data_IF_784501738066
#
_entry.id   IF_784501738066
#
_cell.length_a   1.000
_cell.length_b   1.000
_cell.length_c   1.000
_cell.angle_alpha   90.00
_cell.angle_beta   90.00
_cell.angle_gamma   90.00
#
_symmetry.space_group_name_H-M   'P 1'
#
loop_
_entity.id
_entity.type
_entity.pdbx_description
1 polymer ?
#
# COMPACT_ATOMS: atom_id res chain seq x y z
N UNK A 1 -20.75 2.29 -3.96
CA UNK A 1 -20.17 1.01 -2.69
C UNK A 1 -19.29 0.29 -2.89
N UNK A 2 -18.86 -0.02 -4.18
CA UNK A 2 -17.86 -1.01 -5.17
C UNK A 2 -16.53 -0.27 -4.12
N UNK A 3 -16.03 1.16 -4.84
CA UNK A 3 -15.04 1.77 -4.42
C UNK A 3 -14.84 1.89 -3.34
N UNK A 4 -15.80 2.29 -2.54
CA UNK A 4 -15.28 2.41 -0.59
C UNK A 4 -14.51 1.36 -0.11
N UNK A 5 -15.09 -0.01 -0.71
CA UNK A 5 -14.38 -1.49 -0.28
C UNK A 5 -12.86 -1.59 -0.63
N UNK A 6 -12.73 -1.27 -2.34
CA UNK A 6 -11.48 -1.23 -2.60
C UNK A 6 -10.13 -0.45 -2.06
N UNK A 7 -10.99 0.65 -1.21
CA UNK A 7 -10.03 2.08 -0.91
C UNK A 7 -9.64 1.69 0.06
N UNK A 8 -10.53 0.68 0.76
CA UNK A 8 -10.39 0.19 2.34
C UNK A 8 -9.60 -0.94 2.38
N UNK A 9 -9.46 -1.25 1.44
CA UNK A 9 -8.32 -2.85 0.80
C UNK A 9 -7.11 -2.62 0.60
N UNK A 10 -7.08 -1.52 0.05
CA UNK A 10 -5.42 -0.84 -0.45
C UNK A 10 -5.14 -0.21 1.01
N UNK A 11 -6.39 0.60 1.63
CA UNK A 11 -5.34 1.22 2.97
C UNK A 11 -4.97 0.16 4.12
N UNK A 12 -5.60 -1.06 4.10
CA UNK A 12 -5.26 -1.94 4.37
C UNK A 12 -3.37 -3.00 4.20
N UNK A 13 -3.75 -2.90 3.16
CA UNK A 13 -2.43 -3.25 2.16
C UNK A 13 -0.97 -2.82 2.83
N UNK A 14 -1.62 -1.02 2.44
CA UNK A 14 -0.39 0.07 3.09
C UNK A 14 0.00 -0.36 3.86
N UNK A 15 -0.95 -0.24 5.32
CA UNK A 15 -0.30 -0.06 6.81
C UNK A 15 0.28 -1.64 6.71
N UNK A 16 0.02 -2.65 6.18
CA UNK A 16 0.77 -3.66 6.28
C UNK A 16 2.19 -3.68 5.65
N UNK A 17 2.28 -3.14 4.48
CA UNK A 17 3.28 -2.92 3.68
C UNK A 17 4.27 -1.97 4.80
N UNK A 18 3.77 -0.72 5.65
CA UNK A 18 4.36 -0.11 5.86
C UNK A 18 5.07 -0.64 7.16
N UNK A 19 4.26 -1.64 8.48
CA UNK A 19 4.77 -2.37 9.56
C UNK A 19 6.20 -3.26 8.82
N UNK A 20 6.09 -4.09 7.65
CA UNK A 20 7.19 -4.96 6.91
C UNK A 20 8.18 -3.77 6.86
N UNK A 21 7.97 -3.12 6.18
CA UNK A 21 9.03 -1.64 5.95
C UNK A 21 9.98 -1.53 7.61
N UNK A 22 9.12 -1.21 8.14
CA UNK A 22 9.42 -0.99 9.76
C UNK A 22 9.95 -2.04 10.09
N UNK A 23 9.65 -3.01 10.44
CA UNK A 23 10.07 -4.50 11.01
C UNK A 23 11.83 -4.70 9.97
N UNK A 24 11.10 -4.48 8.99
CA UNK A 24 12.88 -4.25 8.12
C UNK A 24 13.95 -3.73 8.41
N UNK A 25 13.27 -2.30 9.14
CA UNK A 25 14.58 -1.27 9.86
C UNK A 25 15.12 -1.56 10.57
N UNK A 26 14.07 -2.01 11.48
CA UNK A 26 14.47 -2.19 13.01
C UNK A 26 15.23 -2.99 13.29
N UNK A 27 14.85 -4.19 12.59
CA UNK A 27 15.12 -5.82 13.57
C UNK A 27 16.24 -6.68 12.88
N UNK A 28 16.01 -6.66 11.81
CA UNK A 28 16.87 -7.10 10.63
C UNK A 28 16.65 -6.51 9.31
N UNK A 29 17.68 -6.99 8.21
CA UNK A 29 17.12 -6.49 7.05
C UNK A 29 16.58 -7.75 6.10
N UNK A 30 15.44 -7.95 5.83
CA UNK A 30 15.01 -8.82 4.88
C UNK A 30 16.25 -8.85 3.62
N UNK A 31 15.82 -10.20 3.03
CA UNK A 31 16.52 -10.19 1.92
C UNK A 31 16.31 -8.98 0.52
N UNK A 32 17.23 -8.87 0.21
CA UNK A 32 17.13 -7.52 -0.83
C UNK A 32 16.35 -8.13 -2.19
N UNK A 33 16.08 -9.15 -2.05
CA UNK A 33 14.65 -9.67 -2.87
C UNK A 33 13.51 -9.00 -2.45
N UNK A 34 12.89 -9.59 -1.00
CA UNK A 34 11.76 -9.28 -0.18
C UNK A 34 10.91 -7.57 -0.73
N UNK A 35 12.51 -6.68 0.10
CA UNK A 35 12.58 -5.42 -0.10
C UNK A 35 11.88 -5.02 -1.34
N UNK A 36 13.17 -5.38 -1.76
CA UNK A 36 12.68 -4.84 -3.87
C UNK A 36 11.06 -5.15 -4.30
N UNK A 37 10.51 -6.50 -4.15
CA UNK A 37 8.75 -7.06 -4.22
C UNK A 37 7.84 -6.04 -3.24
N UNK A 38 8.09 -5.86 -2.08
CA UNK A 38 7.39 -5.14 -0.99
C UNK A 38 7.32 -3.88 -1.57
N UNK A 39 8.65 -3.25 -2.30
CA UNK A 39 8.40 -1.79 -2.45
C UNK A 39 7.49 -1.70 -4.13
N UNK A 40 7.83 -2.57 -4.62
CA UNK A 40 6.78 -2.92 -5.99
C UNK A 40 5.14 -2.80 -5.44
N UNK A 41 5.20 -3.40 -4.74
CA UNK A 41 3.55 -3.80 -3.75
C UNK A 41 3.33 -2.41 -3.63
N UNK A 42 4.26 -1.68 -2.98
CA UNK A 42 3.73 -0.24 -2.22
C UNK A 42 3.65 0.63 -3.69
N UNK A 43 4.67 1.01 -4.59
CA UNK A 43 4.09 1.62 -5.82
C UNK A 43 2.64 1.61 -6.30
N UNK A 44 2.62 0.23 -7.03
CA UNK A 44 1.08 -0.12 -7.43
C UNK A 44 0.13 0.33 -6.27
N UNK A 45 -0.36 -0.12 -5.17
CA UNK A 45 -1.01 0.22 -4.23
C UNK A 45 -1.21 1.38 -3.93
N UNK A 46 -0.21 2.55 -3.48
CA UNK A 46 -0.10 3.83 -3.69
C UNK A 46 -1.19 5.04 -5.13
N UNK A 47 -0.62 3.75 -6.41
CA UNK A 47 -1.18 4.41 -7.54
C UNK A 47 -2.69 4.32 -7.30
N UNK A 48 -2.86 3.32 -6.82
CA UNK A 48 -4.71 2.40 -6.84
C UNK A 48 -5.00 3.17 -5.80
N UNK A 49 -5.01 3.80 -4.73
CA UNK A 49 -4.51 4.40 -3.64
C UNK A 49 -5.00 5.85 -4.32
N UNK A 50 -4.01 6.41 -4.82
CA UNK A 50 -4.49 7.93 -5.40
C UNK A 50 -5.64 7.95 -6.25
N UNK A 51 -5.74 7.08 -7.15
CA UNK A 51 -6.71 6.99 -8.50
C UNK A 51 -8.09 6.91 -7.67
N UNK A 52 -8.41 5.94 -6.66
CA UNK A 52 -9.47 5.67 -5.77
C UNK A 52 -9.64 6.56 -5.08
N UNK A 53 -8.91 7.61 -4.46
CA UNK A 53 -8.91 8.86 -3.69
C UNK A 53 -9.41 9.88 -4.56
N UNK A 54 -8.91 10.02 -5.33
CA UNK A 54 -9.16 11.28 -6.64
C UNK A 54 -10.79 11.04 -7.36
N UNK A 55 -10.66 10.10 -7.30
CA UNK A 55 -12.40 9.51 -8.10
C UNK A 55 -13.60 9.25 -7.11
N UNK A 56 -13.02 9.05 -5.91
CA UNK A 56 -13.78 9.30 -4.70
C UNK A 56 -14.00 10.82 -4.15
N UNK A 57 -13.38 11.45 -4.59
CA UNK A 57 -13.43 13.41 -4.21
C UNK A 57 -14.24 13.59 -5.46
N UNK A 58 -13.95 13.47 -6.57
CA UNK A 58 -15.13 13.69 -7.84
C UNK A 58 -16.00 13.64 -7.96
N UNK A 59 -16.65 12.80 -7.03
CA UNK A 59 -17.85 12.07 -7.25
C UNK A 59 -18.67 11.93 -5.77
N UNK A 60 -18.26 13.15 -5.21
CA UNK A 60 -18.51 14.03 -3.86
C UNK A 60 -18.96 15.18 -3.69
#
# INVERSE_FOLDING_TARGET
>A
MKNKNVFMMSLIIMIITIICMGINWFISPFSDVAIRVIGGIMLIDLFFLSYSTVKLKSNS
#
